data_IF_591001760334
#
_entry.id   IF_591001760334
#
_cell.length_a   1.000
_cell.length_b   1.000
_cell.length_c   1.000
_cell.angle_alpha   90.00
_cell.angle_beta   90.00
_cell.angle_gamma   90.00
#
_symmetry.space_group_name_H-M   'P 1'
#
loop_
_entity.id
_entity.type
_entity.pdbx_description
1 polymer ?
#
# COMPACT_ATOMS: atom_id res chain seq x y z
N UNK A 1 -4.55 21.46 -2.07
CA UNK A 1 -4.04 20.67 -2.88
C UNK A 1 -3.91 21.46 -4.42
N UNK A 2 -3.14 22.05 -4.66
CA UNK A 2 -2.54 22.23 -6.01
C UNK A 2 -1.96 20.50 -6.76
N UNK A 3 -2.03 20.73 -8.02
CA UNK A 3 -1.84 19.82 -8.82
C UNK A 3 -0.19 19.76 -9.33
N UNK A 4 0.95 18.58 -8.95
CA UNK A 4 1.66 18.70 -9.68
C UNK A 4 1.75 17.83 -10.34
N UNK A 5 2.59 18.71 -11.61
CA UNK A 5 2.58 18.26 -13.16
C UNK A 5 3.49 16.76 -13.14
N UNK A 6 3.15 16.12 -14.44
CA UNK A 6 4.19 15.46 -14.77
C UNK A 6 5.23 15.83 -15.02
N UNK A 7 6.35 15.01 -14.53
CA UNK A 7 7.91 15.52 -15.28
C UNK A 7 8.61 16.82 -14.24
N UNK A 8 7.60 17.40 -13.00
CA UNK A 8 8.21 18.20 -12.66
C UNK A 8 9.26 17.51 -11.49
N UNK A 9 10.23 17.95 -10.30
CA UNK A 9 11.03 17.69 -9.69
C UNK A 9 10.49 16.43 -8.74
N UNK A 10 9.44 17.32 -8.05
CA UNK A 10 8.56 16.77 -7.16
C UNK A 10 7.43 15.33 -7.80
N UNK A 11 7.26 15.46 -8.76
CA UNK A 11 6.48 14.27 -9.40
C UNK A 11 7.78 13.38 -9.53
N UNK A 12 9.07 13.40 -9.92
CA UNK A 12 9.60 12.65 -10.03
C UNK A 12 10.21 12.05 -8.98
N UNK A 13 10.37 12.60 -7.69
CA UNK A 13 10.69 12.67 -6.74
C UNK A 13 9.66 11.28 -5.77
N UNK A 14 8.34 11.66 -6.21
CA UNK A 14 7.08 10.63 -5.73
C UNK A 14 7.02 9.28 -6.99
N UNK A 15 7.50 9.73 -7.78
CA UNK A 15 7.69 8.53 -9.04
C UNK A 15 8.72 7.54 -8.24
N UNK A 16 10.06 7.74 -8.04
CA UNK A 16 11.20 7.56 -7.58
C UNK A 16 11.12 6.42 -6.11
N UNK A 17 10.10 7.52 -5.38
CA UNK A 17 9.69 7.11 -3.96
C UNK A 17 8.68 5.97 -3.85
N UNK A 18 7.20 5.86 -5.27
CA UNK A 18 6.99 4.43 -5.43
C UNK A 18 7.35 3.17 -6.17
N UNK A 19 8.69 3.47 -6.70
CA UNK A 19 9.07 2.37 -7.19
C UNK A 19 10.17 2.39 -6.15
N UNK A 20 10.90 2.46 -5.66
CA UNK A 20 11.50 2.45 -4.30
C UNK A 20 10.45 1.48 -3.08
N UNK A 21 9.51 1.67 -3.19
CA UNK A 21 8.60 1.28 -2.16
C UNK A 21 8.13 -0.29 -2.34
N UNK A 22 7.86 -0.18 -3.78
CA UNK A 22 7.36 -1.44 -4.55
C UNK A 22 8.71 -2.87 -4.82
N UNK A 23 9.71 -2.25 -4.82
CA UNK A 23 10.89 -2.77 -4.88
C UNK A 23 11.33 -3.45 -3.42
N UNK A 24 11.01 -2.55 -2.16
CA UNK A 24 11.51 -3.07 -1.19
C UNK A 24 10.71 -4.08 -0.64
N UNK A 25 9.66 -3.96 -0.99
CA UNK A 25 8.08 -5.38 -0.59
C UNK A 25 8.50 -6.01 -1.33
N UNK A 26 8.81 -5.90 -2.89
CA UNK A 26 9.14 -7.63 -3.53
C UNK A 26 10.11 -8.18 -3.25
N UNK A 27 10.96 -7.42 -2.75
CA UNK A 27 12.44 -8.30 -2.69
C UNK A 27 12.85 -8.83 -0.71
N UNK A 28 11.35 -8.45 0.11
CA UNK A 28 10.25 -8.55 1.03
C UNK A 28 11.85 -8.28 2.28
N UNK A 29 12.11 -6.81 1.66
CA UNK A 29 12.60 -5.59 2.78
C UNK A 29 11.66 -4.79 3.42
N UNK A 30 11.20 -5.46 4.33
CA UNK A 30 10.23 -4.94 4.75
C UNK A 30 10.34 -3.66 6.36
N UNK A 31 11.27 -4.76 6.94
CA UNK A 31 12.10 -3.99 7.62
C UNK A 31 12.63 -2.48 7.05
N UNK A 32 13.54 -2.14 6.25
CA UNK A 32 13.93 -1.40 5.51
C UNK A 32 13.31 -0.13 4.90
N UNK A 33 11.73 -0.90 4.54
CA UNK A 33 10.65 -0.15 4.39
C UNK A 33 9.82 0.82 5.40
N UNK A 34 9.54 -0.07 6.52
CA UNK A 34 8.90 0.39 7.88
C UNK A 34 9.52 1.63 8.28
N UNK A 35 10.80 1.61 8.18
CA UNK A 35 11.97 2.27 8.96
C UNK A 35 12.51 3.27 8.03
N UNK A 36 12.80 3.36 6.90
CA UNK A 36 13.16 4.32 6.24
C UNK A 36 12.09 5.23 5.14
N UNK A 37 10.67 4.34 4.81
CA UNK A 37 10.05 5.25 4.40
C UNK A 37 8.36 5.44 5.07
N UNK A 38 8.14 4.76 6.17
CA UNK A 38 7.15 5.04 6.68
C UNK A 38 7.03 5.87 7.97
N UNK A 39 6.16 7.09 8.59
CA UNK A 39 5.86 7.75 9.57
C UNK A 39 5.98 7.37 10.76
N UNK A 40 6.59 7.65 11.65
CA UNK A 40 5.67 7.27 13.03
C UNK A 40 4.08 6.89 13.61
N UNK A 41 3.61 8.43 12.99
CA UNK A 41 2.39 9.08 12.74
C UNK A 41 1.52 7.97 11.95
N UNK A 42 2.06 7.06 11.01
CA UNK A 42 1.07 6.20 10.11
C UNK A 42 -0.21 5.98 10.27
N UNK A 43 -1.09 6.16 9.18
CA UNK A 43 -2.84 5.63 9.60
C UNK A 43 -2.42 5.01 8.43
N UNK A 44 -2.46 3.72 7.77
CA UNK A 44 -2.86 2.76 6.88
C UNK A 44 -4.24 1.63 6.92
N UNK A 45 -4.74 1.68 6.03
CA UNK A 45 -6.29 1.55 5.99
C UNK A 45 -6.59 0.95 4.60
N UNK A 46 -7.42 -0.46 4.72
CA UNK A 46 -7.66 -1.15 3.41
C UNK A 46 -9.52 -1.20 3.99
N UNK A 47 -10.36 -0.31 3.56
CA UNK A 47 -11.76 -0.26 4.33
C UNK A 47 -12.39 -1.62 3.31
N UNK A 48 -13.83 -2.03 4.09
CA UNK A 48 -14.47 -2.96 3.77
C UNK A 48 -15.56 -2.21 2.21
N UNK A 49 -15.47 -3.49 1.12
CA UNK A 49 -16.26 -3.02 0.07
C UNK A 49 -17.50 -3.70 -0.14
N UNK A 50 -18.64 -3.05 -0.34
CA UNK A 50 -20.12 -3.94 -0.60
C UNK A 50 -20.36 -3.86 -1.98
N UNK A 51 -21.13 -4.25 -2.53
CA UNK A 51 -22.18 -4.30 -4.05
C UNK A 51 -23.15 -3.30 -3.28
N UNK A 52 -23.55 -2.40 -4.04
CA UNK A 52 -24.50 -1.12 -3.61
C UNK A 52 -24.89 -0.65 -5.40
N UNK A 53 -26.31 -0.20 -5.45
CA UNK A 53 -27.11 0.17 -6.30
C UNK A 53 -25.90 1.71 -6.74
N UNK A 54 -26.12 2.25 -7.95
CA UNK A 54 -25.26 3.08 -8.25
C UNK A 54 -25.34 4.47 -7.67
N UNK A 55 -26.74 4.99 -7.64
CA UNK A 55 -27.47 5.94 -7.34
C UNK A 55 -26.70 5.89 -5.37
N UNK A 56 -26.23 4.78 -4.56
CA UNK A 56 -25.48 4.89 -3.47
C UNK A 56 -23.67 5.11 -3.11
N UNK A 57 -23.71 5.28 -4.85
CA UNK A 57 -21.89 5.41 -4.40
C UNK A 57 -21.29 4.38 -5.09
N UNK A 58 -19.72 4.14 -4.27
CA UNK A 58 -18.66 3.21 -4.89
C UNK A 58 -18.79 1.84 -4.10
N UNK A 59 -19.67 2.25 -2.50
CA UNK A 59 -19.65 0.56 -2.07
C UNK A 59 -18.85 0.65 -0.81
N UNK A 60 -17.54 1.68 -1.02
CA UNK A 60 -17.04 1.50 0.54
C UNK A 60 -17.50 2.05 1.82
N UNK A 61 -18.05 1.30 2.91
CA UNK A 61 -18.13 0.91 4.07
C UNK A 61 -17.15 1.89 4.74
N UNK A 62 -17.33 3.41 5.79
CA UNK A 62 -17.04 4.21 6.61
C UNK A 62 -16.98 3.48 7.89
N UNK A 63 -15.50 3.57 8.31
CA UNK A 63 -15.54 3.16 9.96
C UNK A 63 -15.20 1.12 9.88
N UNK A 64 -15.50 0.62 8.83
CA UNK A 64 -15.05 -0.51 8.72
C UNK A 64 -14.24 -1.08 7.34
N UNK A 65 -12.96 -1.96 8.35
CA UNK A 65 -12.04 -2.23 7.50
C UNK A 65 -11.13 -3.73 7.81
N UNK A 66 -10.62 -3.86 6.20
CA UNK A 66 -10.00 -5.24 6.15
C UNK A 66 -8.65 -5.28 6.76
N UNK A 67 -8.03 -3.82 7.11
CA UNK A 67 -6.33 -3.77 8.02
C UNK A 67 -6.90 -1.98 8.27
N UNK A 68 -6.61 -2.07 9.37
CA UNK A 68 -6.50 -0.75 10.28
C UNK A 68 -5.49 -0.73 11.23
N UNK A 69 -3.95 -0.07 10.53
CA UNK A 69 -3.07 -0.19 10.91
C UNK A 69 -2.18 1.20 11.45
N UNK A 70 -1.72 1.25 12.49
CA UNK A 70 -0.53 2.18 12.92
C UNK A 70 0.82 1.56 12.88
N UNK A 71 1.63 2.36 12.73
CA UNK A 71 3.09 2.26 12.97
C UNK A 71 3.63 1.06 14.14
N UNK A 72 3.31 1.42 15.23
CA UNK A 72 3.10 -0.05 15.71
C UNK A 72 2.81 -1.56 15.79
N UNK A 73 1.53 -1.41 14.89
CA UNK A 73 1.02 -2.83 14.30
C UNK A 73 1.54 -3.11 12.98
N UNK A 74 1.82 -2.33 12.30
CA UNK A 74 2.96 -2.66 11.75
C UNK A 74 3.77 -3.13 11.23
N UNK A 75 4.91 -2.51 12.71
CA UNK A 75 6.27 -3.54 13.35
C UNK A 75 5.87 -4.14 13.66
N UNK A 76 4.58 -4.69 14.69
CA UNK A 76 4.63 -5.95 14.85
C UNK A 76 4.42 -7.34 13.56
N UNK A 77 3.71 -6.94 12.67
CA UNK A 77 3.85 -7.73 11.09
C UNK A 77 5.08 -7.86 10.79
N UNK A 78 5.78 -7.10 10.07
CA UNK A 78 7.22 -7.16 9.83
C UNK A 78 7.81 -7.94 11.08
N UNK A 79 7.74 -7.62 12.30
CA UNK A 79 8.66 -9.16 13.17
C UNK A 79 8.16 -9.79 13.12
N UNK A 80 6.55 -10.30 12.70
CA UNK A 80 6.24 -11.69 12.96
C UNK A 80 6.52 -12.39 11.56
N UNK A 81 7.23 -11.89 10.11
CA UNK A 81 7.14 -12.25 8.85
C UNK A 81 8.84 -12.28 8.99
N UNK A 82 9.27 -11.94 9.49
CA UNK A 82 10.81 -12.10 10.00
C UNK A 82 11.32 -13.39 11.15
N UNK A 83 10.33 -13.92 11.56
CA UNK A 83 10.68 -15.36 12.37
C UNK A 83 9.81 -16.46 11.79
N UNK A 84 11.08 -17.32 11.76
CA UNK A 84 10.93 -18.82 11.12
C UNK A 84 9.70 -19.63 11.30
N UNK A 85 8.92 -18.86 12.20
CA UNK A 85 7.55 -19.53 12.49
C UNK A 85 6.31 -18.72 11.66
N UNK A 86 6.88 -17.86 10.93
CA UNK A 86 5.60 -17.13 9.83
C UNK A 86 4.96 -18.19 8.78
N UNK A 87 4.47 -19.26 9.17
CA UNK A 87 3.81 -20.08 7.67
C UNK A 87 3.00 -19.92 7.40
N UNK A 88 2.59 -18.39 7.56
CA UNK A 88 1.78 -17.71 6.15
C UNK A 88 2.73 -17.13 5.06
N UNK A 89 4.30 -17.33 5.48
CA UNK A 89 4.95 -16.45 4.85
C UNK A 89 6.77 -17.24 4.83
N UNK A 90 6.72 -18.46 4.93
CA UNK A 90 7.68 -19.42 5.06
C UNK A 90 7.05 -21.25 4.42
N UNK A 91 7.16 -20.90 3.05
CA UNK A 91 8.07 -20.09 2.19
C UNK A 91 7.29 -18.71 1.89
N UNK A 92 7.81 -17.66 1.05
CA UNK A 92 7.58 -16.39 1.16
C UNK A 92 6.54 -16.62 -0.15
N UNK A 93 5.78 -15.83 -0.03
CA UNK A 93 4.96 -15.90 -1.20
C UNK A 93 5.32 -14.71 -2.53
N UNK A 94 5.68 -15.34 -3.50
CA UNK A 94 6.30 -14.23 -4.84
C UNK A 94 5.37 -13.48 -4.74
N UNK A 95 5.45 -12.24 -4.81
CA UNK A 95 4.87 -11.15 -4.62
C UNK A 95 5.31 -9.68 -5.75
N UNK A 96 4.51 -9.38 -6.67
CA UNK A 96 5.30 -7.94 -7.88
C UNK A 96 3.49 -6.76 -7.31
N UNK A 97 4.41 -5.42 -7.22
CA UNK A 97 3.53 -4.71 -7.04
C UNK A 97 4.07 -3.68 -8.70
N UNK A 98 2.65 -3.52 -9.59
CA UNK A 98 2.55 -2.70 -10.64
C UNK A 98 1.72 -1.88 -9.79
N UNK A 99 2.45 -0.48 -10.12
CA UNK A 99 1.94 0.73 -9.74
C UNK A 99 2.01 1.62 -10.77
N UNK A 100 0.81 2.20 -10.96
CA UNK A 100 0.72 3.02 -12.32
C UNK A 100 -0.09 4.27 -11.89
N UNK A 101 -0.75 4.83 -13.46
CA UNK A 101 -1.41 5.63 -12.92
C UNK A 101 -0.78 7.07 -11.53
N UNK A 102 0.27 7.28 -11.28
CA UNK A 102 0.23 8.48 -10.61
C UNK A 102 0.23 9.53 -10.94
N UNK A 103 -0.55 10.16 -9.55
CA UNK A 103 -1.11 11.41 -9.76
C UNK A 103 -0.09 12.43 -8.47
N UNK A 104 0.37 12.74 -8.90
CA UNK A 104 0.51 13.89 -7.35
C UNK A 104 -0.06 15.13 -6.69
N UNK A 105 -0.32 15.96 -5.56
CA UNK A 105 -0.88 16.92 -5.78
C UNK A 105 -0.02 17.93 -4.34
N UNK A 106 -0.18 18.69 -3.76
CA UNK A 106 1.05 19.31 -3.26
C UNK A 106 -0.11 20.45 -2.31
N UNK A 107 0.34 20.50 -0.61
CA UNK A 107 -0.79 21.44 0.03
C UNK A 107 0.25 21.14 1.00
N UNK A 108 0.94 22.72 1.41
CA UNK A 108 2.24 23.06 2.24
C UNK A 108 3.04 22.08 2.36
N UNK A 109 3.36 21.34 3.48
CA UNK A 109 4.24 20.25 3.28
C UNK A 109 3.16 18.74 3.61
N UNK A 110 1.82 18.58 3.06
CA UNK A 110 2.02 17.51 2.71
C UNK A 110 1.48 17.26 1.01
N UNK A 111 1.95 16.32 0.81
CA UNK A 111 1.95 15.36 -1.08
C UNK A 111 0.44 14.36 -1.27
N UNK A 112 0.08 15.21 -1.70
CA UNK A 112 -1.23 13.72 -1.66
C UNK A 112 -0.61 12.74 -2.89
N UNK A 113 -1.05 11.61 -2.95
CA UNK A 113 -0.49 10.76 -4.43
C UNK A 113 -1.72 9.86 -4.73
N UNK A 114 -2.08 9.46 -5.54
CA UNK A 114 -3.13 8.63 -5.93
C UNK A 114 -2.29 7.67 -6.97
N UNK A 115 -2.24 6.48 -6.90
CA UNK A 115 -1.85 4.95 -7.81
C UNK A 115 -2.81 4.71 -8.00
N UNK A 116 -2.55 3.71 -9.22
CA UNK A 116 -3.12 2.74 -9.21
C UNK A 116 -1.81 1.16 -9.05
N UNK A 117 -3.10 0.07 -8.12
CA UNK A 117 -2.26 -0.96 -7.80
C UNK A 117 -2.97 -2.35 -8.41
N UNK A 118 -1.79 -3.10 -8.94
CA UNK A 118 -2.09 -4.31 -9.46
C UNK A 118 -1.24 -5.05 -8.56
N UNK A 119 -1.55 -6.18 -7.71
CA UNK A 119 -0.60 -6.98 -6.87
C UNK A 119 -0.65 -8.58 -7.39
N UNK A 120 0.43 -8.59 -8.01
CA UNK A 120 0.24 -10.25 -8.57
C UNK A 120 0.98 -11.40 -7.36
N UNK A 121 0.48 -12.23 -7.12
CA UNK A 121 1.17 -13.28 -5.54
C UNK A 121 0.59 -14.82 -6.38
N UNK A 122 1.83 -15.51 -6.01
CA UNK A 122 1.53 -16.73 -5.72
C UNK A 122 2.07 -17.38 -4.85
N UNK A 123 1.51 -18.33 -4.03
CA UNK A 123 2.29 -19.07 -2.89
C UNK A 123 2.50 -20.65 -3.47
N UNK A 124 3.91 -21.06 -3.08
CA UNK A 124 4.56 -22.65 -3.07
C UNK A 124 4.23 -23.23 -4.41
N UNK A 125 3.16 -24.29 -4.62
CA UNK A 125 3.38 -24.74 -6.11
C UNK A 125 1.73 -23.69 -7.26
N UNK A 126 1.47 -23.18 -6.05
CA UNK A 126 0.29 -22.30 -7.29
C UNK A 126 0.82 -21.87 -8.38
N UNK A 127 -0.32 -22.53 -9.45
CA UNK A 127 0.36 -22.10 -11.02
C UNK A 127 -0.89 -20.88 -11.08
N UNK A 128 -2.11 -20.44 -10.35
CA UNK A 128 -2.72 -19.12 -11.03
C UNK A 128 -2.18 -18.17 -9.74
N UNK A 129 -2.23 -17.55 -10.06
CA UNK A 129 -1.83 -16.03 -9.51
C UNK A 129 -2.94 -15.57 -8.64
N UNK A 130 -3.24 -15.12 -7.48
CA UNK A 130 -3.67 -14.07 -6.67
C UNK A 130 -3.34 -12.48 -7.22
N UNK A 131 -4.66 -12.31 -7.86
CA UNK A 131 -4.73 -10.42 -8.18
C UNK A 131 -5.65 -10.04 -7.52
N UNK A 132 -4.72 -8.80 -6.80
CA UNK A 132 -5.35 -7.64 -6.18
C UNK A 132 -5.08 -6.43 -6.81
N UNK A 133 -6.57 -5.96 -7.28
CA UNK A 133 -6.52 -4.81 -7.77
C UNK A 133 -7.43 -3.76 -7.27
N UNK A 134 -6.50 -2.25 -7.58
CA UNK A 134 -7.21 -1.23 -6.18
C UNK A 134 -6.67 0.53 -7.10
N UNK A 135 -7.00 1.08 -6.06
CA UNK A 135 -6.15 2.47 -6.09
C UNK A 135 -5.92 2.58 -4.58
N UNK A 136 -4.42 3.23 -4.68
CA UNK A 136 -3.64 3.96 -3.53
C UNK A 136 -4.11 5.35 -3.24
N UNK A 137 -3.99 6.05 -2.21
CA UNK A 137 -4.20 6.79 -1.63
C UNK A 137 -3.44 7.55 -0.27
N UNK A 138 -2.44 8.12 -0.83
CA UNK A 138 -1.88 8.19 -0.03
C UNK A 138 -1.32 9.87 0.01
N UNK A 139 -0.74 9.93 1.83
CA UNK A 139 -0.12 10.98 1.83
C UNK A 139 1.37 10.94 2.39
N UNK A 140 2.13 12.15 2.13
CA UNK A 140 3.54 11.83 2.09
C UNK A 140 4.03 12.96 2.73
N UNK A 141 4.86 12.95 3.35
CA UNK A 141 5.50 14.19 4.32
C UNK A 141 6.62 14.31 4.37
N UNK A 142 7.37 15.05 4.30
CA UNK A 142 8.95 15.32 4.33
C UNK A 142 9.31 15.46 6.09
N UNK A 143 10.32 14.28 6.12
CA UNK A 143 10.62 14.26 7.25
C UNK A 143 12.31 14.67 7.07
N UNK A 144 13.13 15.25 8.31
CA UNK A 144 14.39 14.84 8.04
C UNK A 144 14.72 15.48 6.64
N UNK A 145 13.94 16.00 5.55
CA UNK A 145 14.24 15.77 4.00
C UNK A 145 13.76 15.14 3.04
N UNK A 146 13.16 13.84 4.08
CA UNK A 146 12.72 12.52 3.31
C UNK A 146 11.25 12.46 3.06
N UNK A 147 11.05 12.10 1.77
CA UNK A 147 9.69 11.48 2.28
C UNK A 147 9.37 10.39 2.80
N UNK A 148 7.90 10.65 3.59
CA UNK A 148 7.24 9.40 4.02
C UNK A 148 6.03 9.07 4.28
N UNK A 149 5.74 8.35 4.27
CA UNK A 149 4.32 7.67 4.04
C UNK A 149 3.79 8.20 5.09
N UNK A 150 2.60 9.30 5.58
CA UNK A 150 1.89 9.65 6.75
C UNK A 150 0.73 9.22 6.86
N UNK A 151 -0.29 8.39 5.09
CA UNK A 151 -1.26 8.35 5.45
C UNK A 151 -1.38 7.46 4.34
N UNK A 152 -2.05 5.68 4.25
CA UNK A 152 -2.32 4.89 2.92
C UNK A 152 -4.12 4.97 3.07
N UNK A 153 -4.75 4.66 2.10
CA UNK A 153 -6.11 4.48 2.05
C UNK A 153 -5.81 3.50 0.33
N UNK A 154 -6.36 2.21 0.62
CA UNK A 154 -6.00 0.78 -0.56
C UNK A 154 -7.70 0.49 -0.87
N UNK A 155 -8.21 1.20 -1.89
CA UNK A 155 -9.40 0.96 -2.38
C UNK A 155 -9.50 -0.08 -3.10
N UNK A 156 -9.43 -1.57 -3.11
CA UNK A 156 -9.27 -2.88 -3.63
C UNK A 156 -10.97 -2.71 -4.36
N UNK A 157 -10.65 -3.44 -6.16
CA UNK A 157 -11.70 -3.31 -6.59
C UNK A 157 -12.42 -4.72 -6.17
N UNK A 158 -12.47 -5.10 -4.98
CA UNK A 158 -13.36 -6.52 -4.65
C UNK A 158 -14.11 -6.03 -2.94
N UNK A 159 -15.38 -7.07 -3.44
CA UNK A 159 -16.04 -7.12 -2.05
C UNK A 159 -15.77 -8.04 -1.51
N UNK A 160 -15.35 -9.35 -1.64
CA UNK A 160 -15.00 -10.19 -1.20
C UNK A 160 -13.34 -10.63 -1.52
N UNK A 161 -12.54 -10.99 -0.89
CA UNK A 161 -10.99 -10.85 -1.09
C UNK A 161 -11.09 -12.72 -1.18
N UNK A 162 -10.85 -12.70 -2.91
CA UNK A 162 -10.41 -14.21 -2.91
C UNK A 162 -8.99 -14.42 -2.49
N UNK A 163 -8.06 -14.43 -1.19
CA UNK A 163 -6.95 -14.42 -0.65
C UNK A 163 -7.09 -15.02 0.53
N UNK A 164 -6.37 -15.92 0.72
CA UNK A 164 -6.64 -17.01 2.02
C UNK A 164 -6.10 -15.70 3.43
N UNK A 165 -5.05 -14.81 3.25
CA UNK A 165 -4.78 -13.67 3.90
C UNK A 165 -4.63 -12.51 3.37
N UNK A 166 -4.54 -11.23 4.60
CA UNK A 166 -3.63 -9.97 3.97
C UNK A 166 -2.47 -10.06 4.93
N UNK A 167 -1.24 -10.85 4.59
CA UNK A 167 -0.35 -10.50 5.34
C UNK A 167 0.75 -9.61 4.34
N UNK A 168 0.60 -9.63 2.99
CA UNK A 168 0.87 -8.74 2.60
C UNK A 168 1.04 -7.23 2.69
N UNK A 169 1.81 -6.38 2.32
CA UNK A 169 1.43 -4.97 2.41
C UNK A 169 1.05 -4.58 1.05
N UNK A 170 0.48 -3.58 1.07
CA UNK A 170 -0.03 -2.61 -0.73
C UNK A 170 0.09 -1.17 -0.49
#
# INVERSE_FOLDING_TARGET
>A
MGRVMAGSPLYDEVVQWMDIEAELLDEYREREWLEGMVSQEVVYQVPLRQTVERARGTGFVDGVYHLDETYGSLRSRVARNETAYAWAEDPPSRIRHFVTNIRASEDGDAIGVRSNLLIFRTRQEQTQPQLLSGERRDVLRREDGVLKLYRRRVLLDLTVIGTHNLSIFF
#
